data_IF_579985282229
#
_entry.id   IF_579985282229
#
_cell.length_a   1.000
_cell.length_b   1.000
_cell.length_c   1.000
_cell.angle_alpha   90.00
_cell.angle_beta   90.00
_cell.angle_gamma   90.00
#
_symmetry.space_group_name_H-M   'P 1'
#
loop_
_entity.id
_entity.type
_entity.pdbx_description
1 polymer ?
#
# COMPACT_ATOMS: atom_id res chain seq x y z
N UNK A 1 -8.02 13.06 18.91
CA UNK A 1 -6.59 13.42 18.76
C UNK A 1 -6.45 12.39 16.93
N UNK A 2 -6.40 11.28 16.76
CA UNK A 2 -5.80 11.13 15.35
C UNK A 2 -7.64 11.18 14.82
N UNK A 3 -8.34 11.27 15.00
CA UNK A 3 -10.08 11.15 14.54
C UNK A 3 -10.41 11.73 14.15
N UNK A 4 -10.04 13.15 14.17
CA UNK A 4 -9.99 14.23 13.58
C UNK A 4 -9.09 14.29 12.13
N UNK A 5 -8.31 14.19 12.57
CA UNK A 5 -7.31 13.45 11.00
C UNK A 5 -7.76 12.77 10.13
N UNK A 6 -7.92 11.45 10.88
CA UNK A 6 -8.89 10.34 10.19
C UNK A 6 -10.60 11.17 9.13
N UNK A 7 -11.56 11.56 9.90
CA UNK A 7 -12.30 11.86 9.36
C UNK A 7 -11.82 13.25 8.34
N UNK A 8 -10.90 13.65 8.06
CA UNK A 8 -10.45 14.40 7.04
C UNK A 8 -10.15 13.98 6.03
N UNK A 9 -9.11 12.71 6.05
CA UNK A 9 -9.34 12.00 5.26
C UNK A 9 -9.68 10.88 4.56
N UNK A 10 -10.48 10.60 5.49
CA UNK A 10 -11.87 9.64 4.60
C UNK A 10 -13.32 10.00 4.61
N UNK A 11 -13.12 11.92 4.55
CA UNK A 11 -14.43 12.22 3.94
C UNK A 11 -14.28 12.54 2.11
N UNK A 12 -15.63 11.94 1.33
CA UNK A 12 -15.56 11.77 -0.03
C UNK A 12 -14.73 13.18 -0.38
N UNK A 13 -14.45 14.12 -0.03
CA UNK A 13 -13.96 15.23 -1.01
C UNK A 13 -12.42 16.06 0.33
N UNK A 14 -12.12 14.62 -0.09
CA UNK A 14 -10.72 14.26 1.19
C UNK A 14 -9.96 15.26 1.03
N UNK A 15 -8.93 16.06 2.10
CA UNK A 15 -8.24 17.09 1.89
C UNK A 15 -7.11 16.90 2.61
N UNK A 16 -5.90 15.94 1.81
CA UNK A 16 -4.95 15.37 2.71
C UNK A 16 -4.23 16.33 3.09
N UNK A 17 -3.93 17.31 2.36
CA UNK A 17 -3.11 18.74 2.79
C UNK A 17 -3.72 18.60 4.65
N UNK A 18 -4.82 19.33 4.62
CA UNK A 18 -5.36 19.58 5.72
C UNK A 18 -5.47 17.85 7.02
N UNK A 19 -5.91 17.02 5.98
CA UNK A 19 -5.40 15.73 7.13
C UNK A 19 -4.00 16.04 7.62
N UNK A 20 -3.43 16.07 7.01
CA UNK A 20 -1.67 15.97 7.23
C UNK A 20 -1.32 16.78 8.27
N UNK A 21 -1.38 18.27 7.62
CA UNK A 21 -1.18 19.19 8.36
C UNK A 21 -2.09 19.95 9.89
N UNK A 22 -3.38 19.63 9.88
CA UNK A 22 -4.24 20.33 10.68
C UNK A 22 -4.60 21.72 10.55
N UNK A 23 -5.65 22.15 11.47
CA UNK A 23 -5.88 23.43 11.96
C UNK A 23 -6.06 23.94 13.20
N UNK A 24 -6.59 24.96 12.98
CA UNK A 24 -7.18 25.94 14.23
C UNK A 24 -8.49 24.86 15.08
N UNK A 25 -9.09 24.14 14.15
CA UNK A 25 -10.06 23.37 15.05
C UNK A 25 -9.54 21.96 14.96
N UNK A 26 -8.29 21.45 14.71
CA UNK A 26 -8.00 20.39 15.40
C UNK A 26 -6.63 20.22 14.78
N UNK A 27 -5.85 18.88 15.33
CA UNK A 27 -3.99 18.74 14.68
C UNK A 27 -4.64 17.43 13.33
N UNK A 28 -3.52 17.68 12.71
CA UNK A 28 -3.42 17.05 11.37
C UNK A 28 -2.40 15.90 11.99
N UNK A 29 -2.17 14.92 11.12
CA UNK A 29 -1.37 13.64 11.02
C UNK A 29 -0.17 13.99 11.78
N UNK A 30 0.72 14.96 11.34
CA UNK A 30 2.08 15.55 11.98
C UNK A 30 2.09 15.45 13.48
N UNK A 31 1.17 16.53 13.60
CA UNK A 31 1.17 16.71 14.95
C UNK A 31 1.00 15.43 15.95
N UNK A 32 -0.23 14.69 15.44
CA UNK A 32 -0.58 13.34 16.36
C UNK A 32 1.35 13.23 16.47
N UNK A 33 2.12 13.08 14.93
CA UNK A 33 3.06 11.64 15.19
C UNK A 33 4.18 12.82 16.25
N UNK A 34 4.33 14.23 16.20
CA UNK A 34 5.20 15.02 16.92
C UNK A 34 4.80 14.44 18.50
N UNK A 35 3.27 14.95 18.72
CA UNK A 35 3.25 14.47 20.51
C UNK A 35 3.30 13.09 20.90
N UNK A 36 2.84 12.22 19.89
CA UNK A 36 2.03 11.08 20.08
C UNK A 36 2.69 10.14 19.39
N UNK A 37 4.10 9.85 19.03
CA UNK A 37 4.65 9.35 17.95
C UNK A 37 4.97 7.96 18.43
N UNK A 38 5.30 7.81 19.51
CA UNK A 38 5.67 6.07 20.37
C UNK A 38 4.20 4.97 20.64
N UNK A 39 3.25 6.01 20.42
CA UNK A 39 1.77 5.38 21.11
C UNK A 39 1.22 4.45 19.76
N UNK A 40 0.11 3.59 19.82
CA UNK A 40 -0.35 2.89 18.93
C UNK A 40 -0.90 4.46 17.99
N UNK A 41 -1.31 5.30 18.17
CA UNK A 41 -1.59 6.20 17.17
C UNK A 41 -1.09 6.97 16.80
N UNK A 42 0.06 7.69 17.31
CA UNK A 42 0.99 8.30 16.47
C UNK A 42 2.14 7.28 15.48
N UNK A 43 1.89 5.50 15.98
CA UNK A 43 2.28 4.51 14.85
C UNK A 43 1.29 4.63 13.55
N UNK A 44 0.23 4.91 14.00
CA UNK A 44 -0.70 4.70 12.46
C UNK A 44 -0.61 6.40 11.96
N UNK A 45 -0.65 6.99 12.39
CA UNK A 45 -0.55 8.54 11.83
C UNK A 45 0.49 8.65 11.10
N UNK A 46 1.59 7.92 10.96
CA UNK A 46 3.25 7.31 10.38
C UNK A 46 2.61 7.37 9.01
N UNK A 47 1.77 5.82 9.07
CA UNK A 47 0.98 5.53 7.93
C UNK A 47 0.17 6.52 7.25
N UNK A 48 -0.68 6.72 7.79
CA UNK A 48 -1.85 8.01 7.13
C UNK A 48 -1.15 9.24 6.36
N UNK A 49 -0.27 9.79 7.24
CA UNK A 49 0.62 10.31 6.74
C UNK A 49 1.73 10.19 5.63
N UNK A 50 2.01 9.23 5.47
CA UNK A 50 2.28 8.63 4.48
C UNK A 50 2.04 8.36 3.18
N UNK A 51 0.38 8.26 3.54
CA UNK A 51 -0.37 7.95 2.17
C UNK A 51 -1.20 9.75 1.76
N UNK A 52 -0.94 10.63 2.94
CA UNK A 52 -1.25 11.75 2.43
C UNK A 52 -0.16 12.62 1.58
N UNK A 53 0.97 12.30 1.45
CA UNK A 53 2.29 12.69 0.36
C UNK A 53 1.80 11.71 -0.54
N UNK A 54 1.91 10.40 -0.64
CA UNK A 54 1.91 10.44 -1.49
C UNK A 54 0.23 10.87 -2.63
N UNK A 55 -0.57 10.73 -2.32
CA UNK A 55 -1.57 11.50 -2.69
C UNK A 55 -1.46 12.72 -2.95
N UNK A 56 -0.25 13.52 -2.37
CA UNK A 56 -0.21 15.08 -2.91
C UNK A 56 1.29 15.29 -3.82
N UNK A 57 1.45 13.89 -4.02
CA UNK A 57 2.82 13.28 -5.32
C UNK A 57 3.95 13.66 -4.57
N UNK A 58 4.27 13.78 -3.04
CA UNK A 58 5.38 14.05 -2.66
C UNK A 58 5.88 12.77 -2.01
N UNK A 59 7.16 11.94 -3.32
CA UNK A 59 6.71 10.42 -3.46
C UNK A 59 8.15 10.28 -1.68
N UNK A 60 8.57 11.22 -1.62
CA UNK A 60 10.02 11.29 -0.78
C UNK A 60 9.40 11.46 0.41
N UNK A 61 8.61 12.32 1.02
CA UNK A 61 8.24 12.02 2.82
C UNK A 61 7.13 11.25 2.42
N UNK A 62 6.42 10.57 1.50
CA UNK A 62 5.90 9.70 1.38
C UNK A 62 6.23 8.04 2.05
N UNK A 63 7.67 7.90 1.12
CA UNK A 63 8.41 7.19 1.34
C UNK A 63 9.10 6.89 3.20
N UNK A 64 9.43 7.90 2.97
CA UNK A 64 10.14 8.25 4.74
C UNK A 64 8.72 8.01 5.84
N UNK A 65 7.70 8.41 5.69
CA UNK A 65 6.93 7.87 6.74
C UNK A 65 5.99 6.94 6.54
N UNK A 66 5.89 6.29 5.87
CA UNK A 66 5.52 4.81 5.14
C UNK A 66 6.99 4.10 6.03
N UNK A 67 8.18 4.21 6.05
CA UNK A 67 8.53 3.82 6.03
C UNK A 67 8.89 3.56 7.96
N UNK A 68 8.74 4.77 8.71
CA UNK A 68 8.75 4.85 10.04
C UNK A 68 7.66 4.01 10.72
N UNK A 69 6.68 3.71 9.87
CA UNK A 69 5.65 2.95 10.42
C UNK A 69 6.01 1.31 11.11
N UNK A 70 6.05 0.89 12.39
CA UNK A 70 6.27 -0.24 12.83
C UNK A 70 4.87 -1.52 12.69
N UNK A 71 4.84 -2.56 12.30
CA UNK A 71 3.81 -3.29 11.83
C UNK A 71 3.40 -4.14 13.35
N UNK A 72 1.77 -3.89 13.54
CA UNK A 72 0.80 -3.95 14.80
C UNK A 72 1.11 -5.41 14.32
N UNK A 73 0.05 -5.64 15.62
CA UNK A 73 0.21 -7.26 16.15
C UNK A 73 -1.30 -7.52 16.11
N UNK A 74 -2.27 -8.78 15.11
CA UNK A 74 -3.54 -8.67 15.53
C UNK A 74 -4.10 -8.72 13.68
N UNK A 75 -5.27 -9.33 13.76
CA UNK A 75 -6.14 -9.53 12.43
C UNK A 75 -6.35 -8.35 11.66
N UNK A 76 -6.96 -7.54 12.31
CA UNK A 76 -7.23 -5.84 11.87
C UNK A 76 -5.79 -5.30 11.54
N UNK A 77 -4.26 -5.61 11.85
CA UNK A 77 -3.47 -4.50 11.63
C UNK A 77 -2.54 -5.40 10.69
N UNK A 78 -2.84 -6.67 10.17
CA UNK A 78 -2.53 -7.53 9.08
C UNK A 78 -2.70 -6.82 7.85
N UNK A 79 -4.13 -6.07 7.59
CA UNK A 79 -4.38 -5.76 6.36
C UNK A 79 -3.31 -4.14 6.28
N UNK A 80 -3.49 -3.07 7.22
CA UNK A 80 -3.10 -2.22 7.54
C UNK A 80 -1.07 -2.63 7.09
N UNK A 81 -0.67 -3.38 7.64
CA UNK A 81 0.55 -4.25 7.57
C UNK A 81 1.02 -4.07 6.16
N UNK A 82 0.48 -5.05 5.27
CA UNK A 82 0.35 -5.57 4.36
C UNK A 82 -0.30 -3.54 3.26
N UNK A 83 -1.00 -3.43 3.21
CA UNK A 83 -1.17 -1.94 2.57
C UNK A 83 0.09 -1.13 3.13
N UNK A 84 0.79 -0.70 4.20
CA UNK A 84 2.17 -0.10 4.41
C UNK A 84 3.19 -0.56 3.68
N UNK A 85 3.28 -1.51 3.24
CA UNK A 85 4.35 -2.23 2.27
C UNK A 85 4.05 -2.30 1.16
N UNK A 86 2.65 -2.57 0.51
CA UNK A 86 1.65 -2.40 -0.67
C UNK A 86 2.21 -0.79 -0.97
N UNK A 87 2.08 -0.15 -0.52
CA UNK A 87 2.48 1.69 -1.35
C UNK A 87 3.63 1.64 -0.92
N UNK A 88 4.94 1.31 -0.15
CA UNK A 88 5.79 1.14 -0.66
C UNK A 88 6.08 0.77 -1.61
N UNK A 89 5.69 -0.08 -2.59
CA UNK A 89 5.68 -1.17 -3.88
C UNK A 89 5.27 -0.07 -4.74
N UNK A 90 4.32 0.76 -4.45
CA UNK A 90 3.64 1.89 -5.44
C UNK A 90 4.83 2.96 -5.80
N UNK A 91 5.34 3.01 -4.52
CA UNK A 91 6.06 4.34 -4.79
C UNK A 91 7.25 3.87 -5.59
N UNK A 92 8.00 2.68 -5.83
CA UNK A 92 8.81 1.83 -6.13
C UNK A 92 8.56 2.22 -7.62
N UNK A 93 7.16 1.35 -7.94
CA UNK A 93 6.92 1.71 -9.35
C UNK A 93 7.39 3.33 -9.82
N UNK A 94 6.60 4.59 -9.21
CA UNK A 94 6.57 5.55 -9.51
C UNK A 94 7.53 5.87 -9.85
N UNK A 95 8.75 5.40 -8.91
CA UNK A 95 10.38 6.19 -9.39
C UNK A 95 11.10 5.06 -10.36
N UNK A 96 10.55 4.16 -10.90
CA UNK A 96 10.99 3.11 -11.96
C UNK A 96 11.96 2.11 -11.61
N UNK A 97 11.80 2.09 -9.88
CA UNK A 97 12.36 0.51 -9.51
C UNK A 97 11.53 -0.59 -9.36
N UNK A 98 11.14 -0.74 -10.55
CA UNK A 98 10.12 -2.25 -10.63
C UNK A 98 10.63 -3.76 -9.75
N UNK A 99 12.21 -4.05 -9.62
CA UNK A 99 12.85 -5.08 -8.88
C UNK A 99 12.50 -4.74 -7.51
N UNK A 100 12.38 -3.50 -6.89
CA UNK A 100 11.77 -2.90 -5.47
C UNK A 100 10.34 -3.57 -5.28
N UNK A 101 9.85 -2.63 -6.17
CA UNK A 101 8.57 -2.81 -6.14
C UNK A 101 7.92 -4.63 -6.51
N UNK A 102 8.66 -5.09 -6.75
CA UNK A 102 7.86 -6.67 -7.04
C UNK A 102 7.87 -7.66 -5.48
N UNK A 103 9.47 -7.35 -5.05
CA UNK A 103 9.80 -7.68 -3.89
C UNK A 103 8.61 -7.02 -2.90
N UNK A 104 8.57 -5.99 -2.51
CA UNK A 104 7.91 -5.35 -2.20
C UNK A 104 6.04 -5.80 -2.03
N UNK A 105 5.73 -6.24 -3.76
CA UNK A 105 4.38 -6.87 -3.24
C UNK A 105 4.36 -8.70 -3.16
N UNK A 106 5.42 -9.09 -3.01
CA UNK A 106 5.31 -10.48 -2.68
C UNK A 106 5.49 -10.25 -1.08
N UNK A 107 5.81 -9.08 -0.47
CA UNK A 107 5.76 -9.00 0.96
C UNK A 107 4.94 -8.76 1.72
N UNK A 108 4.10 -8.30 0.81
CA UNK A 108 2.50 -7.45 1.60
C UNK A 108 1.76 -8.85 0.90
N UNK A 109 2.03 -9.66 -0.24
CA UNK A 109 0.79 -10.49 0.35
C UNK A 109 1.16 -11.78 0.84
N UNK A 110 2.50 -11.94 1.56
CA UNK A 110 2.91 -12.72 2.28
C UNK A 110 1.89 -12.57 3.87
N UNK A 111 2.25 -11.04 4.18
CA UNK A 111 1.67 -10.38 5.57
C UNK A 111 0.32 -10.53 5.50
N UNK A 112 -0.81 -10.15 4.47
CA UNK A 112 -2.09 -10.72 4.78
C UNK A 112 -2.64 -11.80 3.43
N UNK A 113 -2.03 -12.91 3.85
CA UNK A 113 -2.15 -13.92 2.99
C UNK A 113 -3.72 -14.67 3.29
N UNK A 114 -4.86 -14.14 2.22
CA UNK A 114 -6.65 -13.93 1.68
C UNK A 114 -6.41 -13.90 0.76
N UNK A 115 -7.91 -14.30 0.24
CA UNK A 115 -8.79 -14.01 -0.80
C UNK A 115 -8.69 -12.68 -1.15
N UNK A 116 -8.31 -11.49 -0.87
CA UNK A 116 -8.94 -10.45 -1.05
C UNK A 116 -7.54 -9.39 -1.40
N UNK A 117 -6.88 -9.32 -0.12
CA UNK A 117 -5.44 -8.64 -0.53
C UNK A 117 -4.05 -9.50 -1.53
N UNK A 118 -4.26 -11.08 -0.50
CA UNK A 118 -2.75 -11.31 -1.70
C UNK A 118 -2.94 -11.31 -2.96
N UNK A 119 -3.91 -12.09 -3.41
CA UNK A 119 -3.96 -12.08 -5.00
C UNK A 119 -3.62 -10.89 -5.64
N UNK A 120 -4.27 -9.73 -5.10
CA UNK A 120 -3.99 -7.94 -5.20
C UNK A 120 -2.82 -7.69 -5.60
N UNK A 121 -2.17 -8.05 -4.14
CA UNK A 121 -0.55 -7.63 -4.49
C UNK A 121 0.74 -8.48 -5.84
N UNK A 122 0.00 -9.79 -5.66
CA UNK A 122 0.66 -10.56 -6.83
C UNK A 122 0.30 -10.05 -8.55
N UNK A 123 -0.63 -9.75 -7.95
CA UNK A 123 -1.12 -9.03 -9.63
C UNK A 123 -0.44 -7.81 -9.92
N UNK A 124 0.19 -6.72 -8.50
CA UNK A 124 0.69 -5.38 -8.70
C UNK A 124 2.25 -6.23 -9.32
N UNK A 125 2.32 -7.30 -8.62
CA UNK A 125 4.11 -7.65 -8.85
C UNK A 125 3.87 -8.30 -10.15
N UNK A 126 3.08 -9.22 -10.97
CA UNK A 126 2.78 -9.55 -12.19
C UNK A 126 2.98 -8.39 -12.95
N UNK A 127 2.80 -7.28 -12.70
CA UNK A 127 2.18 -5.90 -13.73
C UNK A 127 3.83 -4.85 -13.70
N UNK A 128 4.62 -5.16 -12.37
CA UNK A 128 5.88 -4.58 -12.69
C UNK A 128 6.78 -5.65 -13.01
N UNK A 129 6.51 -7.14 -13.28
CA UNK A 129 7.70 -7.92 -13.58
C UNK A 129 7.35 -7.67 -15.05
N UNK A 130 6.01 -7.44 -16.06
CA UNK A 130 6.12 -7.03 -17.43
C UNK A 130 6.23 -6.02 -17.94
N UNK A 131 6.39 -4.81 -16.72
CA UNK A 131 6.79 -3.31 -17.09
C UNK A 131 8.35 -3.52 -17.04
N UNK A 132 9.01 -4.46 -16.59
CA UNK A 132 10.70 -4.58 -16.71
C UNK A 132 10.71 -5.21 -17.80
N UNK A 133 9.90 -6.23 -18.49
CA UNK A 133 9.95 -7.16 -19.70
C UNK A 133 10.43 -8.70 -19.32
N UNK A 134 10.24 -9.11 -17.95
CA UNK A 134 10.53 -10.40 -17.03
C UNK A 134 9.10 -10.80 -17.61
N UNK A 135 8.76 -11.18 -18.76
CA UNK A 135 7.01 -11.95 -18.93
C UNK A 135 7.03 -13.13 -18.45
N UNK A 136 8.23 -14.08 -18.06
CA UNK A 136 8.38 -15.49 -17.10
C UNK A 136 7.97 -15.13 -15.95
N UNK A 137 8.27 -14.19 -15.30
CA UNK A 137 7.87 -13.92 -14.23
C UNK A 137 6.87 -13.32 -13.65
N UNK A 138 6.38 -12.50 -14.69
CA UNK A 138 5.16 -12.08 -14.87
C UNK A 138 3.82 -12.83 -14.90
N UNK A 139 3.99 -14.11 -15.71
CA UNK A 139 3.05 -15.37 -15.99
C UNK A 139 2.94 -15.98 -14.47
N UNK A 140 4.29 -16.02 -13.96
CA UNK A 140 4.47 -16.99 -12.70
C UNK A 140 3.29 -16.40 -11.94
N UNK A 141 3.70 -14.88 -11.46
CA UNK A 141 2.56 -14.34 -10.67
C UNK A 141 1.37 -14.52 -10.94
N UNK A 142 0.60 -14.70 -12.50
CA UNK A 142 -0.55 -14.70 -12.49
C UNK A 142 -1.34 -16.26 -12.12
N UNK A 143 -0.63 -17.13 -12.44
CA UNK A 143 -0.41 -18.64 -12.33
C UNK A 143 -0.54 -19.10 -10.70
N UNK A 144 0.24 -18.53 -10.01
CA UNK A 144 -0.03 -18.19 -8.32
C UNK A 144 -1.34 -18.19 -8.29
N UNK A 145 -2.00 -16.50 -8.60
CA UNK A 145 -3.37 -16.05 -8.47
C UNK A 145 -3.91 -17.15 -8.97
N UNK A 146 -4.55 -17.69 -9.70
CA UNK A 146 -5.13 -18.93 -10.22
C UNK A 146 -4.93 -19.85 -9.28
N UNK A 147 -3.54 -20.84 -8.96
CA UNK A 147 -4.21 -21.64 -8.34
C UNK A 147 -3.60 -21.60 -6.80
N UNK A 148 -3.24 -20.04 -5.94
CA UNK A 148 -3.27 -20.44 -4.66
C UNK A 148 -4.61 -19.59 -4.05
N UNK A 149 -5.58 -18.75 -5.17
CA UNK A 149 -6.15 -18.21 -4.88
C UNK A 149 -7.42 -18.21 -5.66
N UNK A 150 -7.96 -19.30 -5.96
CA UNK A 150 -8.59 -19.93 -6.86
C UNK A 150 -10.13 -18.60 -6.98
N UNK A 151 -11.03 -18.12 -5.74
CA UNK A 151 -11.73 -18.18 -5.35
C UNK A 151 -11.80 -16.15 -5.38
N UNK A 152 -10.51 -15.84 -5.50
CA UNK A 152 -10.46 -14.41 -5.70
C UNK A 152 -11.05 -13.86 -7.11
N UNK A 153 -11.20 -12.74 -7.13
CA UNK A 153 -11.56 -12.29 -8.20
C UNK A 153 -10.64 -11.55 -9.33
N UNK A 154 -8.99 -11.78 -8.05
CA UNK A 154 -7.91 -11.38 -9.73
C UNK A 154 -7.67 -13.00 -10.22
N UNK A 155 -8.63 -13.93 -9.54
CA UNK A 155 -8.64 -15.32 -10.42
C UNK A 155 -9.35 -15.46 -11.64
N UNK A 156 -10.07 -14.87 -11.06
CA UNK A 156 -11.42 -14.56 -12.70
C UNK A 156 -10.83 -13.85 -13.70
N UNK A 157 -9.76 -13.02 -13.49
CA UNK A 157 -9.44 -12.06 -14.26
C UNK A 157 -7.86 -12.53 -14.70
N UNK A 158 -7.63 -13.61 -14.15
CA UNK A 158 -5.89 -14.03 -14.17
C UNK A 158 -5.63 -14.71 -15.97
N UNK A 159 -6.58 -15.04 -16.78
CA UNK A 159 -6.37 -15.14 -17.85
C UNK A 159 -6.51 -14.32 -18.90
N UNK A 160 -7.30 -12.94 -18.52
CA UNK A 160 -6.80 -11.48 -19.67
C UNK A 160 -5.84 -10.80 -19.15
N UNK A 161 -4.91 -11.36 -17.47
CA UNK A 161 -4.26 -10.25 -17.22
C UNK A 161 -2.87 -11.36 -18.09
N UNK A 162 -2.64 -12.74 -18.19
CA UNK A 162 -1.59 -13.45 -18.86
C UNK A 162 -1.88 -12.68 -20.29
N UNK A 163 -2.98 -12.88 -21.22
CA UNK A 163 -3.46 -12.38 -22.29
C UNK A 163 -2.29 -10.88 -23.04
N UNK A 164 -2.55 -10.71 -21.63
CA UNK A 164 -2.10 -8.97 -21.57
C UNK A 164 -0.58 -8.91 -21.05
N UNK A 165 -0.01 -9.85 -20.62
CA UNK A 165 1.31 -10.18 -20.88
C UNK A 165 2.26 -10.64 -21.69
N UNK A 166 1.52 -11.36 -22.80
CA UNK A 166 1.92 -12.18 -23.85
C UNK A 166 2.37 -11.59 -24.70
N UNK A 167 1.20 -10.21 -24.95
CA UNK A 167 1.58 -9.39 -26.10
C UNK A 167 2.75 -8.33 -25.96
#
# INVERSE_FOLDING_TARGET
MIAEAQYRFEDQNADYALALEGDANGPGFLDVIDQYGSTRAGNLAKHYAGICYLRLGDLDNAAAYLAKYKPAKGIPAEIVNAQNIGLQGDIAVEKGDYAAAIKLFEKAAKVSDNNLTAPMYLRKAALAANAMGNKEQALGFAQRIQNEFPASAEAQNAEKLMGTIQQ
#
